data_IF_298905098559
#
_entry.id   IF_298905098559
#
_cell.length_a   1.000
_cell.length_b   1.000
_cell.length_c   1.000
_cell.angle_alpha   90.00
_cell.angle_beta   90.00
_cell.angle_gamma   90.00
#
_symmetry.space_group_name_H-M   'P 1'
#
loop_
_entity.id
_entity.type
_entity.pdbx_description
1 polymer ?
#
# COMPACT_ATOMS: atom_id res chain seq x y z
N UNK A 1 15.48 -0.61 -18.86
CA UNK A 1 17.44 -0.58 -18.10
C UNK A 1 17.72 0.56 -18.16
N UNK A 2 18.04 1.02 -19.41
CA UNK A 2 18.61 1.94 -20.27
C UNK A 2 18.33 3.79 -19.49
N UNK A 3 17.07 3.52 -19.78
CA UNK A 3 16.47 4.99 -18.55
C UNK A 3 16.68 4.94 -17.07
N UNK A 4 16.07 4.05 -16.56
CA UNK A 4 16.57 3.93 -15.13
C UNK A 4 18.44 4.01 -14.73
N UNK A 5 19.04 3.31 -15.72
CA UNK A 5 20.75 3.97 -15.30
C UNK A 5 21.06 5.44 -15.23
N UNK A 6 20.65 5.64 -16.87
CA UNK A 6 20.66 7.02 -16.49
C UNK A 6 20.02 7.67 -15.46
N UNK A 7 18.51 7.84 -15.01
CA UNK A 7 18.16 8.62 -14.24
C UNK A 7 18.80 8.32 -12.76
N UNK A 8 19.43 7.16 -12.60
CA UNK A 8 20.53 6.96 -11.39
C UNK A 8 21.53 7.48 -11.50
N UNK A 9 22.69 7.37 -12.64
CA UNK A 9 23.45 7.88 -12.98
C UNK A 9 23.64 9.71 -12.43
N UNK A 10 22.46 10.14 -13.10
CA UNK A 10 21.74 11.83 -13.24
C UNK A 10 21.69 12.10 -11.20
N UNK A 11 21.10 10.99 -10.88
CA UNK A 11 20.74 11.31 -9.36
C UNK A 11 21.92 11.32 -8.68
N UNK A 12 23.00 10.16 -8.62
CA UNK A 12 24.45 10.15 -8.14
C UNK A 12 25.06 11.56 -7.76
N UNK A 13 25.28 12.02 -9.21
CA UNK A 13 26.07 13.13 -9.64
C UNK A 13 25.20 14.37 -8.84
N UNK A 14 24.14 14.36 -8.84
CA UNK A 14 23.28 15.48 -7.91
C UNK A 14 23.80 14.93 -6.55
N UNK A 15 23.22 13.92 -6.13
CA UNK A 15 23.57 13.86 -4.23
C UNK A 15 24.68 13.95 -4.14
N UNK A 16 26.36 13.58 -4.76
CA UNK A 16 27.71 13.17 -4.91
C UNK A 16 27.37 11.89 -3.79
N UNK A 17 26.85 10.93 -4.29
CA UNK A 17 26.98 9.44 -3.55
C UNK A 17 26.34 8.39 -4.36
N UNK A 18 26.63 7.25 -4.08
CA UNK A 18 26.10 6.12 -4.56
C UNK A 18 25.16 5.71 -3.98
N UNK A 19 24.32 4.99 -4.83
CA UNK A 19 23.09 4.69 -4.71
C UNK A 19 23.23 3.21 -5.06
N UNK A 20 22.66 2.64 -4.16
CA UNK A 20 22.78 1.36 -4.01
C UNK A 20 21.26 0.42 -3.79
N UNK A 21 20.39 1.47 -3.31
CA UNK A 21 18.89 0.92 -3.33
C UNK A 21 17.62 1.74 -3.46
N UNK A 22 16.47 1.25 -4.05
CA UNK A 22 15.68 2.20 -4.45
C UNK A 22 14.47 1.70 -3.96
N UNK A 23 13.56 2.33 -3.67
CA UNK A 23 11.61 2.09 -3.38
C UNK A 23 11.10 1.91 -5.93
N UNK A 24 10.82 1.46 -5.82
CA UNK A 24 10.09 1.21 -7.29
C UNK A 24 8.64 1.64 -6.86
N UNK A 25 8.10 2.80 -8.15
CA UNK A 25 6.35 2.54 -8.21
C UNK A 25 6.27 1.72 -9.25
N UNK A 26 4.80 1.34 -9.25
CA UNK A 26 4.25 0.15 -9.98
C UNK A 26 2.84 0.79 -10.06
N UNK A 27 2.37 1.05 -11.41
CA UNK A 27 0.81 1.55 -12.16
C UNK A 27 0.58 0.74 -13.21
N UNK A 28 -0.99 1.00 -13.63
CA UNK A 28 -0.92 0.11 -14.98
C UNK A 28 -2.62 -0.32 -14.62
N UNK A 29 -3.08 -0.65 -16.04
CA UNK A 29 -4.53 -1.42 -15.68
C UNK A 29 -4.47 -2.78 -15.00
N UNK A 30 -3.78 -3.46 -15.11
CA UNK A 30 -3.58 -4.52 -14.07
C UNK A 30 -2.90 -4.20 -12.33
N UNK A 31 -3.43 -3.31 -12.03
CA UNK A 31 -3.57 -2.85 -10.70
C UNK A 31 -4.74 -2.92 -10.50
N UNK A 32 -5.09 -3.87 -9.33
CA UNK A 32 -6.65 -3.88 -8.61
C UNK A 32 -6.41 -3.69 -7.21
N UNK A 33 -8.42 -2.82 -6.67
CA UNK A 33 -8.19 -2.91 -5.25
C UNK A 33 -9.47 -3.39 -5.14
N UNK A 34 -9.32 -3.97 -3.58
CA UNK A 34 -10.72 -4.34 -2.78
C UNK A 34 -10.43 -4.39 -1.62
N UNK A 35 -11.23 -4.38 -1.08
CA UNK A 35 -11.34 -4.28 0.49
C UNK A 35 -12.34 -5.33 1.07
N UNK A 36 -11.33 -5.83 2.43
CA UNK A 36 -11.10 -7.17 2.78
C UNK A 36 -11.67 -6.85 4.12
N UNK A 37 -12.38 -7.67 4.90
CA UNK A 37 -12.23 -7.71 6.61
C UNK A 37 -11.62 -8.89 6.77
N UNK A 38 -10.90 -8.65 7.71
CA UNK A 38 -10.14 -9.62 9.40
C UNK A 38 -10.82 -9.56 9.82
N UNK A 39 -11.13 -10.86 10.88
CA UNK A 39 -11.02 -11.02 11.92
C UNK A 39 -10.45 -12.01 12.88
N UNK A 40 -10.08 -11.60 14.28
CA UNK A 40 -9.45 -12.54 15.10
C UNK A 40 -9.71 -12.51 16.53
N UNK A 41 -10.26 -13.98 17.34
CA UNK A 41 -10.35 -13.59 18.69
C UNK A 41 -8.55 -12.73 19.41
N UNK A 42 -9.11 -11.77 20.28
CA UNK A 42 -8.25 -11.49 21.20
C UNK A 42 -7.53 -13.09 22.22
N UNK A 43 -6.41 -12.88 22.62
CA UNK A 43 -6.33 -13.84 23.57
C UNK A 43 -6.10 -13.71 25.06
N UNK A 44 -5.42 -12.66 25.54
CA UNK A 44 -5.20 -12.22 26.60
C UNK A 44 -5.79 -10.90 26.59
N UNK A 45 -7.18 -10.65 26.28
CA UNK A 45 -8.15 -10.27 26.86
C UNK A 45 -7.80 -8.32 26.27
N UNK A 46 -6.41 -8.08 26.06
CA UNK A 46 -6.09 -7.00 25.90
C UNK A 46 -5.58 -6.86 24.23
N UNK A 47 -5.49 -6.31 23.32
CA UNK A 47 -4.61 -6.05 22.03
C UNK A 47 -3.68 -5.75 22.29
N UNK A 48 -2.50 -6.44 21.21
CA UNK A 48 -1.51 -6.18 21.10
C UNK A 48 -1.23 -6.06 19.17
N UNK A 49 0.28 -5.88 19.33
CA UNK A 49 0.56 -5.68 17.96
C UNK A 49 0.73 -7.23 17.34
N UNK A 50 0.83 -8.02 18.04
CA UNK A 50 0.58 -8.96 17.48
C UNK A 50 -0.72 -9.41 16.93
N UNK A 51 -1.68 -9.15 17.33
CA UNK A 51 -3.06 -9.12 16.99
C UNK A 51 -3.42 -8.46 15.75
N UNK A 52 -2.87 -6.93 15.85
CA UNK A 52 -2.71 -6.14 14.36
C UNK A 52 -2.54 -7.18 13.51
N UNK A 53 -1.02 -7.99 13.36
CA UNK A 53 -0.40 -8.72 12.38
C UNK A 53 -1.32 -9.79 12.01
N UNK A 54 -1.88 -10.55 13.15
CA UNK A 54 -2.91 -11.57 12.80
C UNK A 54 -4.18 -11.50 11.61
N UNK A 55 -4.69 -10.05 12.40
CA UNK A 55 -5.57 -9.43 11.74
C UNK A 55 -5.95 -8.97 10.28
N UNK A 56 -4.60 -8.26 10.54
CA UNK A 56 -4.33 -7.89 8.60
C UNK A 56 -4.02 -9.14 8.04
N UNK A 57 -3.53 -10.19 8.56
CA UNK A 57 -3.10 -11.88 7.82
C UNK A 57 -4.58 -12.65 7.63
N UNK A 58 -5.79 -11.91 8.15
CA UNK A 58 -6.85 -12.62 8.69
C UNK A 58 -7.20 -11.99 6.92
N UNK A 59 -7.38 -10.78 6.98
CA UNK A 59 -7.40 -9.84 5.49
C UNK A 59 -7.57 -10.40 4.44
N UNK A 60 -5.67 -10.49 4.19
CA UNK A 60 -4.91 -10.98 3.50
C UNK A 60 -5.55 -12.36 2.83
N UNK A 61 -6.40 -13.15 3.44
CA UNK A 61 -6.40 -14.48 3.27
C UNK A 61 -7.80 -14.30 2.22
N UNK A 62 -7.76 -13.55 1.52
CA UNK A 62 -9.09 -13.95 0.52
C UNK A 62 -8.47 -14.35 -0.63
N UNK A 63 -9.35 -14.98 -1.93
CA UNK A 63 -9.16 -15.06 -2.85
C UNK A 63 -8.70 -14.27 -3.66
N UNK A 64 -7.50 -14.39 -4.64
CA UNK A 64 -6.64 -13.44 -5.45
C UNK A 64 -6.84 -14.55 -6.74
N UNK A 65 -6.78 -13.82 -7.98
CA UNK A 65 -5.95 -14.59 -8.64
C UNK A 65 -4.78 -15.19 -9.19
N UNK A 66 -4.48 -16.34 -9.51
CA UNK A 66 -3.03 -17.03 -9.71
C UNK A 66 -2.19 -16.50 -10.24
N UNK A 67 -2.12 -15.29 -10.98
CA UNK A 67 -1.35 -14.37 -11.50
C UNK A 67 -0.81 -13.35 -11.32
N UNK A 68 -1.76 -12.56 -9.79
CA UNK A 68 -1.91 -11.45 -9.00
C UNK A 68 -1.25 -11.47 -7.72
N UNK A 69 -0.53 -10.72 -6.88
CA UNK A 69 0.00 -10.67 -5.98
C UNK A 69 -0.59 -9.57 -5.16
N UNK A 70 -0.32 -9.39 -3.96
CA UNK A 70 -1.08 -8.47 -2.99
C UNK A 70 0.18 -7.37 -2.86
N UNK A 71 -0.10 -6.03 -3.95
CA UNK A 71 1.21 -5.49 -3.32
C UNK A 71 1.47 -4.58 -2.10
N UNK A 72 -0.01 -4.23 -1.71
CA UNK A 72 -0.41 -3.40 -0.14
C UNK A 72 -1.94 -4.20 0.86
N UNK A 73 -1.26 -4.04 1.68
CA UNK A 73 -2.82 -4.13 2.95
C UNK A 73 -3.18 -3.02 3.79
N UNK A 74 -3.55 -2.25 3.47
CA UNK A 74 -3.32 -1.17 4.21
C UNK A 74 -4.79 -1.03 4.96
N UNK A 75 -4.72 -0.80 6.30
CA UNK A 75 -6.00 -0.93 7.38
C UNK A 75 -6.07 0.78 7.42
N UNK A 76 -7.60 0.35 7.36
CA UNK A 76 -8.60 1.76 7.03
C UNK A 76 -9.20 1.84 8.47
N UNK A 77 -9.57 1.10 8.88
CA UNK A 77 -10.16 0.98 10.50
C UNK A 77 -10.02 -0.18 11.15
N UNK A 78 -10.38 -0.27 12.31
CA UNK A 78 -10.43 -1.41 13.61
C UNK A 78 -11.72 -1.26 13.98
N UNK A 79 -12.04 -2.11 14.08
CA UNK A 79 -13.41 -2.56 15.24
C UNK A 79 -13.37 -3.68 15.82
N UNK A 80 -13.53 -3.38 17.57
CA UNK A 80 -13.75 -4.36 18.33
C UNK A 80 -15.25 -4.15 19.25
N UNK A 81 -15.19 -5.96 19.19
CA UNK A 81 -16.44 -6.29 20.06
C UNK A 81 -17.84 -5.63 18.84
N UNK A 82 -17.61 -5.38 17.75
CA UNK A 82 -18.73 -5.60 16.62
C UNK A 82 -19.60 -4.21 17.30
N UNK A 83 -19.04 -3.14 18.46
CA UNK A 83 -19.80 -2.06 18.85
C UNK A 83 -19.44 -1.25 18.34
N UNK A 84 -17.45 -0.91 18.30
CA UNK A 84 -16.63 0.00 18.41
C UNK A 84 -16.06 0.35 16.97
N UNK A 85 -16.63 0.77 16.31
CA UNK A 85 -15.57 1.36 14.88
C UNK A 85 -14.97 2.33 14.78
N UNK A 86 -13.86 2.43 13.58
CA UNK A 86 -13.32 4.00 13.51
C UNK A 86 -12.48 4.02 14.16
N UNK A 87 -11.10 2.42 15.12
CA UNK A 87 -10.20 2.80 15.77
C UNK A 87 -10.12 2.57 14.76
N UNK A 88 -8.29 3.72 14.52
CA UNK A 88 -7.23 4.07 14.36
C UNK A 88 -6.02 3.22 14.62
N UNK A 89 -5.70 2.73 16.26
CA UNK A 89 -5.20 2.16 16.93
C UNK A 89 -5.48 1.55 18.31
N UNK A 90 -6.21 -0.01 17.84
CA UNK A 90 -6.90 -0.69 18.96
C UNK A 90 -5.55 -0.96 20.19
N UNK A 91 -4.34 -0.71 19.74
CA UNK A 91 -3.49 -1.39 21.11
C UNK A 91 -3.83 -0.87 22.34
N UNK A 92 -3.73 -2.18 23.26
CA UNK A 92 -3.90 -1.51 24.41
C UNK A 92 -5.62 -1.59 25.13
N UNK A 93 -6.18 -1.94 24.32
CA UNK A 93 -7.74 -1.88 24.49
C UNK A 93 -8.04 -3.12 24.75
N UNK A 94 -9.14 -3.44 25.75
CA UNK A 94 -9.52 -4.99 26.31
C UNK A 94 -10.68 -4.73 24.84
N UNK A 95 -10.90 -6.27 24.95
CA UNK A 95 -11.80 -6.85 24.25
C UNK A 95 -11.65 -8.29 23.64
N UNK A 96 -13.11 -9.25 23.08
CA UNK A 96 -12.58 -10.61 22.74
C UNK A 96 -12.49 -10.72 21.16
N UNK A 97 -12.87 -9.71 20.30
CA UNK A 97 -12.91 -9.76 19.21
C UNK A 97 -12.06 -8.80 18.54
N UNK A 98 -10.90 -8.67 17.18
CA UNK A 98 -10.51 -7.32 16.55
C UNK A 98 -11.16 -7.77 15.19
N UNK A 99 -11.55 -7.13 14.60
CA UNK A 99 -11.77 -6.63 13.19
C UNK A 99 -10.97 -5.54 12.43
N UNK A 100 -10.69 -6.21 11.20
CA UNK A 100 -9.91 -4.69 10.19
C UNK A 100 -10.83 -4.73 8.72
N UNK A 101 -10.89 -3.48 8.53
CA UNK A 101 -11.19 -3.12 7.57
C UNK A 101 -10.24 -2.87 6.43
N UNK A 102 -9.57 -3.48 5.66
CA UNK A 102 -8.72 -3.61 5.36
C UNK A 102 -8.50 -3.34 3.54
N UNK A 103 -7.61 -2.17 3.01
CA UNK A 103 -7.74 -2.02 1.62
C UNK A 103 -6.64 -3.05 0.71
N UNK A 104 -6.60 -3.72 0.40
CA UNK A 104 -6.31 -4.80 -0.03
C UNK A 104 -5.53 -4.02 -2.00
N UNK A 105 -4.21 -3.87 -2.21
CA UNK A 105 -3.82 -3.67 -3.59
C UNK A 105 -3.46 -4.78 -4.18
N UNK A 106 -3.59 -4.96 -5.36
CA UNK A 106 -2.98 -6.43 -5.66
C UNK A 106 -2.30 -5.78 -7.10
N UNK A 107 -1.55 -6.34 -7.71
CA UNK A 107 -0.75 -6.38 -9.16
C UNK A 107 -0.55 -7.46 -9.71
N UNK A 108 -0.50 -7.71 -10.96
CA UNK A 108 0.07 -8.38 -12.15
C UNK A 108 1.62 -9.18 -11.33
N UNK A 109 1.50 -10.19 -11.24
CA UNK A 109 3.12 -10.66 -10.40
C UNK A 109 4.32 -10.46 -11.43
N UNK A 110 3.76 -10.98 -12.56
CA UNK A 110 4.89 -10.94 -13.97
C UNK A 110 5.58 -9.27 -14.07
N UNK A 111 4.49 -8.13 -13.42
CA UNK A 111 4.76 -6.97 -14.09
C UNK A 111 5.69 -6.46 -12.88
N UNK A 112 5.27 -6.68 -11.21
CA UNK A 112 6.15 -6.60 -10.54
C UNK A 112 7.45 -7.02 -10.62
N UNK A 113 7.44 -8.86 -11.16
CA UNK A 113 8.79 -9.16 -11.09
C UNK A 113 9.78 -8.62 -12.39
N UNK A 114 9.05 -8.22 -13.24
CA UNK A 114 9.84 -7.10 -14.63
C UNK A 114 10.77 -6.48 -13.91
N UNK A 115 9.84 -5.20 -13.14
CA UNK A 115 10.25 -3.78 -12.85
C UNK A 115 11.70 -4.22 -11.93
N UNK A 116 11.54 -5.31 -10.81
CA UNK A 116 12.28 -5.55 -10.17
C UNK A 116 13.49 -6.16 -10.79
N UNK A 117 13.33 -7.01 -11.85
CA UNK A 117 14.45 -7.28 -12.73
C UNK A 117 15.67 -6.06 -13.47
N UNK A 118 14.52 -5.21 -13.65
CA UNK A 118 14.96 -4.19 -14.60
C UNK A 118 15.90 -3.38 -13.93
N UNK A 119 15.42 -3.02 -12.73
CA UNK A 119 16.11 -2.54 -11.44
C UNK A 119 17.11 -3.47 -11.03
N UNK A 120 17.36 -4.45 -10.88
CA UNK A 120 18.55 -5.45 -10.25
C UNK A 120 19.56 -5.31 -11.78
N UNK A 121 18.85 -5.69 -13.04
CA UNK A 121 19.78 -5.25 -13.91
C UNK A 121 20.81 -4.31 -13.93
N UNK A 122 20.35 -3.22 -13.33
CA UNK A 122 21.22 -1.63 -13.07
C UNK A 122 21.98 -1.57 -11.89
N UNK A 123 22.09 -2.87 -11.20
CA UNK A 123 22.94 -2.98 -9.81
C UNK A 123 22.62 -2.51 -8.59
N UNK A 124 20.97 -2.57 -8.70
CA UNK A 124 20.42 -1.78 -7.91
C UNK A 124 19.72 -3.01 -7.13
N UNK A 125 19.15 -2.64 -5.27
CA UNK A 125 18.81 -3.56 -5.00
C UNK A 125 16.97 -2.97 -4.69
N UNK A 126 16.12 -3.59 -4.69
CA UNK A 126 14.63 -3.00 -4.56
C UNK A 126 14.30 -3.13 -3.41
N UNK A 127 13.93 -2.53 -2.62
CA UNK A 127 13.78 -1.97 -1.29
C UNK A 127 11.90 -2.40 -0.79
N UNK A 128 11.73 -1.82 -1.84
CA UNK A 128 9.98 -1.82 -2.01
C UNK A 128 9.23 -1.85 -3.29
N UNK A 129 8.37 -2.15 -3.55
CA UNK A 129 7.31 -1.48 -4.67
C UNK A 129 5.89 -0.85 -4.31
N UNK A 130 6.19 0.19 -4.30
CA UNK A 130 4.87 1.05 -4.26
C UNK A 130 4.12 1.39 -4.87
N UNK A 131 2.59 1.37 -4.95
CA UNK A 131 1.59 1.96 -5.58
C UNK A 131 1.95 3.57 -6.02
N UNK A 132 2.18 3.70 -7.37
CA UNK A 132 2.48 4.90 -7.66
C UNK A 132 1.94 6.00 -6.91
N UNK A 133 0.55 6.26 -6.98
CA UNK A 133 -0.78 6.98 -6.22
C UNK A 133 -0.45 7.14 -4.76
N UNK A 134 -0.03 6.01 -4.03
CA UNK A 134 0.28 5.96 -2.78
C UNK A 134 1.37 6.72 -1.94
N UNK A 135 2.63 6.85 -3.07
CA UNK A 135 3.61 7.55 -3.41
C UNK A 135 3.36 8.89 -3.58
N UNK A 136 2.32 9.26 -4.73
CA UNK A 136 2.59 10.74 -4.98
C UNK A 136 1.68 11.18 -3.38
N UNK A 137 0.51 10.47 -2.96
CA UNK A 137 -0.16 11.23 -1.60
C UNK A 137 0.70 11.36 -0.75
N UNK A 138 1.79 10.96 -0.31
CA UNK A 138 2.55 10.72 0.44
C UNK A 138 3.70 12.05 0.42
N UNK A 139 3.85 12.38 -1.12
CA UNK A 139 4.51 14.06 -0.86
C UNK A 139 3.62 14.91 -0.81
N UNK A 140 2.60 15.33 -1.43
CA UNK A 140 1.58 16.35 -2.05
C UNK A 140 0.46 16.59 -0.86
N UNK A 141 -0.52 15.39 0.13
CA UNK A 141 -1.17 15.21 0.86
C UNK A 141 -1.00 15.14 1.81
N UNK A 142 -1.59 16.63 3.04
CA UNK A 142 -1.92 17.38 4.10
C UNK A 142 -2.19 15.90 4.89
N UNK A 143 -2.30 15.85 6.53
CA UNK A 143 -2.89 15.04 6.99
C UNK A 143 -4.41 15.41 7.59
N UNK A 144 -4.42 16.94 7.37
CA UNK A 144 -5.55 17.71 7.54
C UNK A 144 -6.38 16.99 6.00
N UNK A 145 -6.20 17.23 4.74
CA UNK A 145 -6.61 16.69 3.45
C UNK A 145 -6.66 15.10 3.71
N UNK A 146 -5.94 14.84 4.17
CA UNK A 146 -6.65 13.37 4.07
C UNK A 146 -8.01 13.18 5.21
N UNK A 147 -7.83 13.60 6.10
CA UNK A 147 -8.98 13.82 7.27
C UNK A 147 -10.00 13.95 7.15
N UNK A 148 -10.29 15.07 5.87
CA UNK A 148 -11.43 15.79 5.85
C UNK A 148 -11.39 15.11 4.20
N UNK A 149 -10.99 14.28 3.69
CA UNK A 149 -11.34 13.56 2.54
C UNK A 149 -10.87 14.40 1.28
N UNK A 150 -10.24 13.63 0.60
CA UNK A 150 -9.59 14.11 -0.73
C UNK A 150 -9.63 12.82 -1.81
N UNK A 151 -9.72 13.41 -3.11
CA UNK A 151 -9.65 12.88 -4.24
C UNK A 151 -7.55 12.94 -4.87
N UNK A 152 -6.63 12.43 -4.76
CA UNK A 152 -5.75 12.77 -5.47
C UNK A 152 -6.02 11.83 -7.16
N UNK A 153 -5.58 13.09 -7.88
CA UNK A 153 -5.18 12.33 -9.49
C UNK A 153 -4.10 12.53 -9.83
N UNK A 154 -3.16 11.65 -10.36
CA UNK A 154 -2.10 11.48 -10.63
C UNK A 154 -1.65 11.18 -12.33
N UNK A 155 -1.90 12.24 -12.82
CA UNK A 155 -1.84 12.12 -14.46
C UNK A 155 -0.62 12.23 -14.87
N UNK A 156 -0.37 10.50 -15.54
CA UNK A 156 0.91 10.61 -15.86
C UNK A 156 1.22 10.70 -17.87
N UNK A 157 2.06 10.37 -18.17
CA UNK A 157 1.97 10.05 -19.98
C UNK A 157 1.15 9.12 -20.35
N UNK A 158 0.83 8.51 -20.17
CA UNK A 158 -0.27 6.80 -20.47
C UNK A 158 -1.14 6.54 -19.33
N UNK A 159 -0.95 6.78 -18.36
CA UNK A 159 -1.79 6.38 -17.40
C UNK A 159 -2.61 7.51 -16.29
N UNK A 160 -4.10 7.51 -15.33
CA UNK A 160 -4.19 8.24 -14.90
C UNK A 160 -4.49 7.73 -13.47
N UNK A 161 -3.70 7.80 -12.73
CA UNK A 161 -3.74 7.03 -11.17
C UNK A 161 -4.77 7.82 -10.45
N UNK A 162 -5.97 7.03 -9.76
CA UNK A 162 -6.94 8.13 -8.98
C UNK A 162 -6.78 7.07 -7.27
N UNK A 163 -6.66 7.78 -6.64
CA UNK A 163 -6.49 7.43 -4.96
C UNK A 163 -7.38 8.26 -4.01
N UNK A 164 -8.41 7.77 -3.48
CA UNK A 164 -9.72 8.27 -2.55
C UNK A 164 -9.02 8.05 -0.94
N UNK A 165 -9.12 9.30 0.16
CA UNK A 165 -8.49 8.88 1.28
C UNK A 165 -10.12 9.90 1.87
N UNK A 166 -10.24 9.28 3.00
CA UNK A 166 -10.95 9.65 3.91
C UNK A 166 -10.98 9.39 5.60
N UNK A 167 -10.64 9.82 6.02
CA UNK A 167 -10.65 10.24 7.81
C UNK A 167 -8.91 9.35 7.78
N UNK A 168 -8.61 10.01 6.92
CA UNK A 168 -6.98 9.69 6.98
C UNK A 168 -6.21 7.81 6.30
N UNK A 169 -7.49 7.29 5.89
CA UNK A 169 -7.31 6.10 5.30
C UNK A 169 -7.77 5.99 4.11
N UNK A 170 -7.10 5.76 2.79
CA UNK A 170 -7.31 5.41 1.35
C UNK A 170 -8.43 4.44 1.49
N UNK A 171 -9.39 4.82 0.94
CA UNK A 171 -10.96 4.49 0.59
C UNK A 171 -10.88 3.46 -0.78
N UNK A 172 -10.40 4.06 -1.60
CA UNK A 172 -10.33 3.26 -2.80
C UNK A 172 -9.48 3.51 -4.02
N UNK A 173 -8.90 3.06 -4.53
CA UNK A 173 -7.42 3.16 -5.85
C UNK A 173 -8.02 2.55 -6.94
N UNK A 174 -7.82 3.35 -8.18
CA UNK A 174 -8.67 3.48 -9.57
C UNK A 174 -7.26 3.29 -10.56
N UNK A 175 -7.38 3.05 -11.83
CA UNK A 175 -6.16 3.39 -13.25
C UNK A 175 -6.77 3.25 -14.36
N UNK A 176 -6.67 4.44 -15.00
CA UNK A 176 -7.65 4.91 -15.89
C UNK A 176 -6.09 4.93 -16.80
N UNK A 177 -6.13 3.94 -18.24
CA UNK A 177 -5.40 4.31 -19.72
C UNK A 177 -5.54 5.19 -20.26
#
# INVERSE_FOLDING_TARGET
VQSIQRAVEEAELMAGCEIRSVYASISGAHVQCKNSPGIVPIRDGEVTWGDLDRVLDAAKAVAIPADQKILHAIPREYVLDDSQEGIRNPVGMTGVRLEVHAHLVTCAQSAAQNISKCVQRCGLQVDELVLSSLASSTAVLTPDERELGVVLVDMGAGTTDIAVFMQGAICHTANLP
#
